data_IF_506518569790
#
_entry.id   IF_506518569790
#
_cell.length_a   1.000
_cell.length_b   1.000
_cell.length_c   1.000
_cell.angle_alpha   90.00
_cell.angle_beta   90.00
_cell.angle_gamma   90.00
#
_symmetry.space_group_name_H-M   'P 1'
#
loop_
_entity.id
_entity.type
_entity.pdbx_description
1 polymer ?
#
# COMPACT_ATOMS: atom_id res chain seq x y z
N UNK A 1 -14.87 10.86 -15.17
CA UNK A 1 -14.59 8.22 -15.71
C UNK A 1 -14.53 7.92 -14.25
N UNK A 2 -15.65 7.50 -14.50
CA UNK A 2 -15.15 5.83 -13.63
C UNK A 2 -14.34 5.42 -14.29
N UNK A 3 -13.19 4.67 -13.31
CA UNK A 3 -12.54 3.75 -13.87
C UNK A 3 -13.14 2.70 -14.02
N UNK A 4 -13.60 1.80 -15.19
CA UNK A 4 -14.05 0.65 -14.66
C UNK A 4 -13.56 -0.20 -14.14
N UNK A 5 -14.84 -1.18 -13.87
CA UNK A 5 -14.55 -2.27 -12.88
C UNK A 5 -13.00 -3.10 -13.40
N UNK A 6 -11.94 -3.22 -11.59
CA UNK A 6 -11.02 -3.77 -12.21
C UNK A 6 -11.18 -5.26 -12.01
N UNK A 7 -11.21 -5.75 -13.55
CA UNK A 7 -11.36 -6.83 -13.97
C UNK A 7 -9.51 -7.04 -14.89
N UNK A 8 -8.62 -8.04 -14.56
CA UNK A 8 -7.27 -8.34 -14.72
C UNK A 8 -7.30 -10.09 -15.16
N UNK A 9 -6.29 -10.40 -15.97
CA UNK A 9 -6.40 -12.07 -16.16
C UNK A 9 -5.75 -12.14 -14.77
N UNK A 10 -4.94 -11.85 -14.90
CA UNK A 10 -4.38 -12.40 -13.49
C UNK A 10 -5.33 -13.00 -11.95
N UNK A 11 -6.38 -12.28 -11.95
CA UNK A 11 -7.64 -12.80 -11.11
C UNK A 11 -7.94 -14.19 -11.43
N UNK A 12 -8.81 -14.06 -12.80
CA UNK A 12 -9.32 -15.58 -13.17
C UNK A 12 -8.05 -16.40 -12.99
N UNK A 13 -6.61 -16.54 -13.52
CA UNK A 13 -5.83 -17.10 -13.64
C UNK A 13 -5.38 -17.78 -12.46
N UNK A 14 -5.27 -16.99 -10.72
CA UNK A 14 -5.05 -17.38 -9.75
C UNK A 14 -6.15 -18.20 -8.96
N UNK A 15 -7.69 -18.08 -9.70
CA UNK A 15 -8.80 -18.66 -8.84
C UNK A 15 -8.89 -17.63 -7.77
N UNK A 16 -9.02 -15.78 -8.35
CA UNK A 16 -9.65 -15.25 -7.49
C UNK A 16 -11.69 -15.00 -7.89
N UNK A 17 -12.53 -15.08 -6.92
CA UNK A 17 -13.81 -15.01 -7.13
C UNK A 17 -13.98 -13.41 -6.94
N UNK A 18 -14.84 -12.56 -7.77
CA UNK A 18 -15.71 -11.34 -7.47
C UNK A 18 -16.66 -11.60 -6.85
N UNK A 19 -16.67 -10.80 -5.80
CA UNK A 19 -18.36 -10.91 -5.14
C UNK A 19 -18.25 -9.70 -4.17
N UNK A 20 -19.69 -9.44 -4.17
CA UNK A 20 -20.18 -8.39 -3.06
C UNK A 20 -20.41 -8.59 -1.66
N UNK A 21 -19.81 -7.59 -1.60
CA UNK A 21 -19.52 -7.39 0.15
C UNK A 21 -20.76 -7.03 1.06
N UNK A 22 -21.48 -7.91 1.76
CA UNK A 22 -22.84 -7.86 2.33
C UNK A 22 -22.94 -6.76 3.36
N UNK A 23 -21.72 -6.07 3.69
CA UNK A 23 -21.62 -4.77 4.67
C UNK A 23 -22.24 -3.94 4.07
N UNK A 24 -21.08 -3.63 3.06
CA UNK A 24 -20.88 -1.87 2.08
C UNK A 24 -21.46 -2.27 0.93
N UNK A 25 -21.65 -3.22 0.25
CA UNK A 25 -22.00 -3.49 -1.50
C UNK A 25 -21.34 -3.02 -2.31
N UNK A 26 -20.07 -3.04 -1.70
CA UNK A 26 -18.79 -2.85 -2.95
C UNK A 26 -18.67 -4.14 -3.16
N UNK A 27 -18.10 -3.92 -4.60
CA UNK A 27 -16.92 -5.65 -5.40
C UNK A 27 -15.96 -5.50 -4.13
N UNK A 28 -15.54 -6.87 -4.18
CA UNK A 28 -14.27 -7.21 -3.45
C UNK A 28 -13.87 -8.45 -4.56
N UNK A 29 -12.07 -8.79 -4.28
CA UNK A 29 -11.64 -9.66 -4.67
C UNK A 29 -11.35 -10.97 -4.11
N UNK A 30 -11.65 -12.42 -4.13
CA UNK A 30 -11.32 -13.45 -3.19
C UNK A 30 -10.82 -14.25 -3.39
N UNK A 31 -9.90 -15.44 -2.80
CA UNK A 31 -9.83 -16.60 -2.95
C UNK A 31 -10.22 -17.59 -2.27
N UNK A 32 -10.91 -17.31 -1.01
CA UNK A 32 -11.68 -18.13 -0.55
C UNK A 32 -13.50 -17.85 -0.96
N UNK A 33 -14.20 -18.80 -1.45
CA UNK A 33 -15.26 -19.03 -1.59
C UNK A 33 -17.13 -18.48 -1.02
N UNK A 34 -16.14 -18.67 0.40
CA UNK A 34 -16.87 -19.18 1.60
C UNK A 34 -17.04 -17.65 1.98
N UNK A 35 -15.98 -16.52 1.94
CA UNK A 35 -16.17 -15.08 2.16
C UNK A 35 -16.81 -14.40 2.28
N UNK A 36 -17.86 -13.63 2.60
CA UNK A 36 -18.87 -12.65 2.09
C UNK A 36 -18.90 -11.12 2.78
N UNK A 37 -17.54 -11.22 3.42
CA UNK A 37 -16.97 -9.97 3.44
C UNK A 37 -15.74 -9.09 2.57
N UNK A 38 -15.61 -7.94 2.30
CA UNK A 38 -14.67 -7.78 2.30
C UNK A 38 -12.95 -7.72 2.80
N UNK A 39 -13.22 -7.64 4.53
CA UNK A 39 -11.97 -7.63 5.17
C UNK A 39 -11.64 -6.17 5.43
N UNK A 40 -12.34 -5.34 5.39
CA UNK A 40 -12.31 -4.11 5.84
C UNK A 40 -13.54 -3.59 6.19
N UNK A 41 -14.24 -4.36 7.12
CA UNK A 41 -15.79 -3.78 7.80
C UNK A 41 -15.74 -4.13 8.94
N UNK A 42 -17.72 -3.73 9.72
CA UNK A 42 -17.40 -3.95 10.98
C UNK A 42 -17.58 -5.14 11.41
N UNK A 43 -18.13 -5.94 10.43
CA UNK A 43 -17.56 -7.50 10.83
C UNK A 43 -16.60 -8.13 10.65
N UNK A 44 -15.38 -7.46 9.69
CA UNK A 44 -14.11 -8.01 9.40
C UNK A 44 -13.02 -7.39 11.02
N UNK A 45 -13.03 -8.46 12.16
CA UNK A 45 -12.08 -8.11 12.96
C UNK A 45 -10.64 -8.78 12.77
N UNK A 46 -9.81 -7.56 13.64
CA UNK A 46 -8.04 -7.98 13.29
C UNK A 46 -7.80 -9.34 14.01
N UNK A 47 -7.47 -10.61 13.08
CA UNK A 47 -7.39 -11.82 13.59
C UNK A 47 -5.57 -12.28 14.17
N UNK A 48 -4.85 -11.38 13.50
CA UNK A 48 -3.52 -11.16 13.79
C UNK A 48 -2.78 -10.57 15.19
N UNK A 49 -3.80 -10.07 16.14
CA UNK A 49 -3.58 -9.64 17.50
C UNK A 49 -2.96 -10.63 18.16
N UNK A 50 -2.19 -11.13 18.50
CA UNK A 50 -1.35 -12.23 19.22
C UNK A 50 -1.72 -13.23 18.80
N UNK A 51 -2.00 -13.07 17.30
CA UNK A 51 -1.51 -14.36 16.20
C UNK A 51 -0.78 -14.23 14.89
N UNK A 52 0.57 -13.73 14.82
CA UNK A 52 1.18 -13.53 14.02
C UNK A 52 0.81 -14.06 12.54
N UNK A 53 0.46 -13.82 11.39
CA UNK A 53 -0.12 -14.70 10.48
C UNK A 53 1.51 -14.21 9.15
N UNK A 54 1.95 -13.79 9.48
CA UNK A 54 3.42 -13.72 8.60
C UNK A 54 4.55 -14.38 9.44
N UNK A 55 4.72 -15.66 9.13
CA UNK A 55 5.87 -16.96 9.60
C UNK A 55 7.64 -16.00 9.01
N UNK A 56 8.69 -16.17 10.17
CA UNK A 56 9.97 -15.88 9.44
C UNK A 56 10.13 -14.66 10.62
N UNK A 57 9.17 -13.98 11.12
CA UNK A 57 9.89 -12.53 11.68
C UNK A 57 9.42 -12.40 13.28
N UNK A 58 10.91 -13.13 13.89
CA UNK A 58 10.70 -13.58 15.04
C UNK A 58 11.25 -11.82 16.27
N UNK A 59 11.61 -10.88 15.56
CA UNK A 59 12.11 -9.59 16.00
C UNK A 59 10.58 -9.08 16.35
N UNK A 60 11.19 -7.97 17.09
CA UNK A 60 10.04 -6.33 17.47
C UNK A 60 10.30 -5.17 17.08
N UNK A 61 9.66 -4.13 17.24
CA UNK A 61 9.50 -2.76 16.90
C UNK A 61 10.71 -2.34 16.00
N UNK A 62 11.64 -1.86 16.01
CA UNK A 62 13.14 -0.51 15.20
C UNK A 62 13.79 -2.09 14.17
N UNK A 63 13.92 -2.86 14.69
CA UNK A 63 14.05 -4.49 13.76
C UNK A 63 13.78 -5.35 12.85
N UNK A 64 12.12 -5.03 13.48
CA UNK A 64 11.49 -5.81 12.41
C UNK A 64 10.92 -4.37 11.29
N UNK A 65 10.88 -3.62 12.03
CA UNK A 65 10.65 -2.69 10.66
C UNK A 65 11.74 -2.19 9.79
N UNK A 66 13.32 -2.23 10.22
CA UNK A 66 14.23 -2.32 9.03
C UNK A 66 14.24 -3.92 8.64
N UNK A 67 14.01 -5.04 8.73
CA UNK A 67 14.21 -6.42 8.23
C UNK A 67 12.78 -6.24 7.47
N UNK A 68 11.63 -5.51 7.81
CA UNK A 68 10.79 -5.35 6.45
C UNK A 68 10.37 -5.26 4.61
N UNK A 69 11.62 -3.30 5.77
CA UNK A 69 11.67 -2.56 4.53
C UNK A 69 12.69 -3.10 3.50
N UNK A 70 13.70 -3.99 3.65
CA UNK A 70 14.84 -4.76 3.23
C UNK A 70 14.09 -6.00 2.03
N UNK A 71 13.69 -6.08 3.11
CA UNK A 71 12.52 -7.62 2.11
C UNK A 71 11.86 -7.32 1.03
N UNK A 72 11.19 -5.81 1.29
CA UNK A 72 10.36 -5.82 0.41
C UNK A 72 11.49 -4.81 -1.17
N UNK A 73 12.46 -4.00 -0.46
CA UNK A 73 13.29 -3.44 -1.32
C UNK A 73 14.30 -4.58 -2.11
N UNK A 74 14.75 -5.22 -1.43
CA UNK A 74 15.68 -6.37 -1.84
C UNK A 74 14.63 -7.15 -3.12
N UNK A 75 13.65 -7.64 -2.78
CA UNK A 75 12.72 -8.73 -3.54
C UNK A 75 12.45 -7.61 -4.92
N UNK A 76 12.08 -6.25 -4.84
CA UNK A 76 12.01 -5.33 -6.40
C UNK A 76 12.95 -5.46 -7.36
N UNK A 77 14.30 -5.03 -6.22
CA UNK A 77 15.61 -4.96 -6.99
C UNK A 77 16.09 -6.15 -7.48
N UNK A 78 15.91 -7.81 -7.02
CA UNK A 78 15.90 -8.91 -7.61
C UNK A 78 14.93 -8.86 -9.32
N UNK A 79 13.98 -8.14 -8.81
CA UNK A 79 13.12 -8.29 -10.09
C UNK A 79 13.28 -6.90 -11.19
N UNK A 80 14.40 -6.43 -10.99
CA UNK A 80 14.72 -5.15 -12.12
C UNK A 80 14.18 -3.96 -11.78
N UNK A 81 13.70 -3.85 -10.86
CA UNK A 81 13.23 -2.64 -10.16
C UNK A 81 14.79 -1.41 -9.40
N UNK A 82 14.84 -0.59 -9.76
CA UNK A 82 15.79 0.42 -9.52
C UNK A 82 15.43 1.05 -7.43
N UNK A 83 16.38 0.49 -6.74
CA UNK A 83 16.03 1.01 -5.52
C UNK A 83 16.06 2.69 -5.26
N UNK A 84 15.28 3.71 -4.98
CA UNK A 84 16.01 4.67 -4.94
C UNK A 84 15.50 5.67 -3.03
N UNK A 85 16.60 5.89 -2.69
CA UNK A 85 16.72 6.99 -1.81
C UNK A 85 15.24 7.70 -1.66
N UNK A 86 14.30 7.99 0.14
CA UNK A 86 13.48 8.28 0.13
C UNK A 86 13.62 9.76 0.17
N UNK A 87 12.91 10.67 -0.64
CA UNK A 87 13.07 11.64 -0.97
C UNK A 87 12.48 12.80 0.95
N UNK A 88 12.76 13.79 0.89
CA UNK A 88 12.54 14.41 2.29
C UNK A 88 11.14 14.54 2.44
N UNK A 89 10.31 14.25 3.86
CA UNK A 89 9.12 14.65 4.02
C UNK A 89 8.45 16.33 3.67
N UNK A 90 8.97 16.92 3.26
CA UNK A 90 8.72 18.18 3.27
C UNK A 90 9.08 18.45 1.47
N UNK A 91 7.20 18.32 0.80
CA UNK A 91 7.78 18.75 -0.77
C UNK A 91 8.49 19.81 -1.28
N UNK A 92 10.03 19.86 -1.27
CA UNK A 92 10.49 21.09 -1.93
C UNK A 92 10.53 21.28 -3.62
N UNK A 93 10.30 20.32 -4.27
CA UNK A 93 9.91 20.18 -5.71
C UNK A 93 9.15 20.42 -6.07
N UNK A 94 7.80 21.22 -5.20
CA UNK A 94 6.41 21.58 -5.79
C UNK A 94 5.79 22.50 -4.92
N UNK A 95 4.30 23.20 -5.16
CA UNK A 95 4.37 24.33 -4.42
C UNK A 95 3.10 24.38 -4.13
N UNK A 96 1.95 23.10 -4.99
CA UNK A 96 0.92 22.68 -4.52
C UNK A 96 1.07 21.82 -3.12
N UNK A 97 1.57 21.00 -2.63
CA UNK A 97 1.37 20.44 -1.41
C UNK A 97 2.44 20.86 -0.83
N UNK A 98 2.86 20.87 0.86
CA UNK A 98 3.72 20.95 2.11
C UNK A 98 4.60 20.35 2.31
N UNK A 99 3.85 18.72 2.02
CA UNK A 99 4.16 17.66 3.21
C UNK A 99 3.90 16.55 1.90
N UNK A 100 4.78 15.42 2.21
CA UNK A 100 4.53 14.00 0.93
C UNK A 100 3.65 13.65 1.59
N UNK A 101 2.57 13.55 0.96
CA UNK A 101 1.80 12.37 1.12
C UNK A 101 1.27 11.19 1.10
N UNK A 102 2.18 10.87 -0.32
CA UNK A 102 2.09 9.79 -1.04
C UNK A 102 3.39 9.47 -1.25
N UNK A 103 4.13 8.15 -1.75
CA UNK A 103 5.44 7.56 -2.52
C UNK A 103 5.14 8.59 -3.96
N UNK A 104 3.82 8.32 -4.95
CA UNK A 104 3.93 8.89 -5.88
C UNK A 104 4.17 10.57 -5.98
N UNK A 105 3.85 11.08 -5.20
CA UNK A 105 3.92 12.49 -4.70
C UNK A 105 5.31 13.09 -5.06
N UNK A 106 6.53 12.17 -4.60
CA UNK A 106 8.01 12.57 -5.06
C UNK A 106 8.16 12.89 -6.70
N UNK A 107 7.20 12.50 -7.68
CA UNK A 107 7.45 12.33 -9.14
C UNK A 107 6.70 13.16 -9.78
N UNK A 108 5.68 14.01 -8.80
CA UNK A 108 4.69 14.64 -9.20
C UNK A 108 4.99 16.02 -9.09
N UNK A 109 4.83 17.14 -9.85
CA UNK A 109 3.68 16.46 -11.16
C UNK A 109 4.99 15.97 -12.69
N UNK A 110 6.27 16.97 -12.49
CA UNK A 110 6.89 16.52 -13.34
C UNK A 110 7.22 15.23 -14.34
N UNK A 111 7.08 14.30 -13.41
CA UNK A 111 7.56 12.92 -14.04
C UNK A 111 6.05 12.46 -14.45
N UNK A 112 4.88 12.57 -14.04
CA UNK A 112 4.00 12.27 -14.12
C UNK A 112 2.97 12.57 -15.24
N UNK A 113 4.02 13.98 -15.45
CA UNK A 113 3.28 14.48 -16.47
C UNK A 113 4.01 14.65 -18.04
N UNK A 114 5.31 14.12 -18.23
CA UNK A 114 6.25 13.48 -18.64
C UNK A 114 7.04 14.71 -18.98
N UNK A 115 7.10 15.72 -18.22
CA UNK A 115 8.28 17.12 -18.26
C UNK A 115 9.50 16.38 -18.49
N UNK A 116 9.51 15.63 -17.38
CA UNK A 116 11.07 14.88 -16.48
C UNK A 116 10.77 13.37 -16.81
N UNK A 117 12.11 12.91 -17.32
CA UNK A 117 11.97 11.49 -16.58
C UNK A 117 12.28 10.96 -15.71
N UNK A 118 11.62 9.86 -15.13
CA UNK A 118 11.74 9.24 -13.64
C UNK A 118 13.47 9.12 -13.53
N UNK A 119 13.43 8.42 -12.49
CA UNK A 119 15.04 8.42 -11.89
C UNK A 119 15.20 6.54 -12.46
N UNK A 120 14.10 6.12 -12.38
CA UNK A 120 14.58 4.36 -12.67
C UNK A 120 12.80 4.42 -13.48
N UNK A 121 13.23 3.29 -13.90
CA UNK A 121 11.82 2.85 -14.31
C UNK A 121 12.10 1.20 -14.99
N UNK A 122 11.51 0.30 -14.07
CA UNK A 122 10.86 0.60 -13.17
C UNK A 122 11.30 0.47 -11.83
N UNK A 123 11.14 1.26 -10.27
CA UNK A 123 11.89 1.48 -9.29
C UNK A 123 10.90 1.29 -8.26
N UNK A 124 12.01 0.92 -6.77
CA UNK A 124 11.00 0.64 -5.96
C UNK A 124 11.82 1.75 -4.83
N UNK A 125 10.89 2.20 -3.72
CA UNK A 125 11.25 3.02 -2.57
C UNK A 125 10.52 3.02 -1.54
N UNK A 126 10.92 3.09 -0.19
CA UNK A 126 10.22 3.26 0.97
C UNK A 126 10.29 4.47 1.24
N UNK A 127 9.07 5.39 1.10
CA UNK A 127 9.36 7.00 1.03
C UNK A 127 8.70 6.93 2.76
N UNK A 128 9.27 7.80 3.42
CA UNK A 128 8.36 7.98 4.76
C UNK A 128 7.03 9.27 4.24
N UNK A 129 5.79 9.24 4.70
CA UNK A 129 4.64 10.01 4.30
C UNK A 129 3.78 10.75 5.41
N UNK A 130 3.82 11.99 5.29
CA UNK A 130 2.84 12.54 6.44
C UNK A 130 1.18 13.35 5.66
N UNK A 131 0.46 12.64 6.64
CA UNK A 131 -0.72 12.35 6.19
C UNK A 131 -1.52 13.18 7.42
N UNK A 132 -2.08 14.40 7.52
CA UNK A 132 -2.32 15.04 8.65
C UNK A 132 -4.07 15.21 8.62
N UNK A 133 -4.97 14.76 7.97
CA UNK A 133 -6.10 14.75 7.53
C UNK A 133 -6.62 13.14 8.78
N UNK A 134 -5.69 12.79 9.05
CA UNK A 134 -6.37 11.31 9.96
C UNK A 134 -5.67 11.28 10.99
N UNK A 135 -5.43 12.94 11.74
CA UNK A 135 -5.06 12.89 13.09
C UNK A 135 -5.87 12.68 14.05
N UNK A 136 -7.27 12.96 13.71
CA UNK A 136 -7.92 12.53 14.87
C UNK A 136 -8.48 11.09 15.01
N UNK A 137 -7.71 9.68 13.93
CA UNK A 137 -8.10 8.71 14.19
C UNK A 137 -7.04 8.52 15.11
N UNK A 138 -5.66 8.92 15.06
CA UNK A 138 -4.40 8.01 15.94
C UNK A 138 -4.68 8.43 17.19
N UNK A 139 -4.28 7.37 17.33
CA UNK A 139 -4.30 6.70 18.98
C UNK A 139 -5.46 6.26 19.28
N UNK A 140 -7.33 6.17 18.53
CA UNK A 140 -8.41 6.11 18.75
C UNK A 140 -8.82 4.85 17.79
N UNK A 141 -8.41 5.12 17.22
CA UNK A 141 -8.61 3.80 15.89
C UNK A 141 -7.77 2.55 16.47
N UNK A 142 -7.79 1.97 17.60
CA UNK A 142 -7.78 1.12 18.26
C UNK A 142 -8.63 -0.35 17.81
N UNK A 143 -8.66 -1.31 16.34
CA UNK A 143 -9.53 -2.12 16.26
C UNK A 143 -9.35 -3.32 17.86
N UNK A 144 -10.13 -2.77 18.64
CA UNK A 144 -10.49 -4.17 19.42
C UNK A 144 -12.03 -4.78 19.30
#
# INVERSE_FOLDING_TARGET
>A
MAFGDIDIPYFHEQGFVRKVCQVTNLWFWTRDPSRETSGDTTEDEYTFIGAPIISGYNQRGKALKDAMRETFLSYFEEHSHSRIDPYPVIARWRDDIHLTIASIADFQPHVTGGIAPPPANPLTISQPCIRLTDVAAVGVQVAI
#
